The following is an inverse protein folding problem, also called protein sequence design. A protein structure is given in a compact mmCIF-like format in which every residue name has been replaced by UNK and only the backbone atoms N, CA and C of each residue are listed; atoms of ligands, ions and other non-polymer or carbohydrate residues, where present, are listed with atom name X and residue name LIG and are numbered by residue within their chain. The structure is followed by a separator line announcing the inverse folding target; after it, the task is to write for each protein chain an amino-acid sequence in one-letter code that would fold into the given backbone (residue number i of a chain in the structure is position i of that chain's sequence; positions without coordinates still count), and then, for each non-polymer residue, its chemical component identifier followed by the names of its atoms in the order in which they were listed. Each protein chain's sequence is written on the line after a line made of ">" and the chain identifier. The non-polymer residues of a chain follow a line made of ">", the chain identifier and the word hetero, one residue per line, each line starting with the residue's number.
data_IF_237684298298
#
_entry.id   IF_237684298298
#
_cell.length_a   1.000
_cell.length_b   1.000
_cell.length_c   1.000
_cell.angle_alpha   90.00
_cell.angle_beta   90.00
_cell.angle_gamma   90.00
#
_symmetry.space_group_name_H-M   'P 1'
#
loop_
_entity.id
_entity.type
_entity.pdbx_description
1 polymer ?
#
# COMPACT_ATOMS: atom_id res chain seq x y z
N UNK A 1 -42.50 -9.14 43.05
CA UNK A 1 -41.94 -9.11 41.63
C UNK A 1 -41.77 -7.97 41.17
N UNK A 2 -40.91 -7.39 41.54
CA UNK A 2 -40.39 -5.79 41.02
C UNK A 2 -40.62 -5.77 40.00
N UNK A 3 -41.07 -5.11 38.78
CA UNK A 3 -41.01 -4.85 37.48
C UNK A 3 -40.18 -3.94 37.45
N UNK A 4 -38.65 -4.10 37.08
CA UNK A 4 -37.96 -2.79 36.35
C UNK A 4 -38.64 -1.84 35.57
N UNK A 5 -38.36 -0.41 35.50
CA UNK A 5 -38.98 0.22 34.81
C UNK A 5 -38.08 0.62 33.75
N UNK A 6 -39.43 0.62 32.46
CA UNK A 6 -39.27 0.12 30.86
C UNK A 6 -37.94 1.95 30.32
N UNK A 7 -37.44 2.58 31.06
CA UNK A 7 -36.50 3.62 30.95
C UNK A 7 -35.19 2.97 30.99
N UNK A 8 -34.92 1.83 31.69
CA UNK A 8 -33.84 1.11 31.72
C UNK A 8 -33.38 0.65 30.69
N UNK A 9 -34.34 0.28 29.62
CA UNK A 9 -34.17 -0.71 28.42
C UNK A 9 -34.12 0.26 27.41
N UNK A 10 -34.59 1.62 26.98
CA UNK A 10 -34.44 2.48 26.23
C UNK A 10 -32.81 2.75 25.98
N UNK A 11 -31.69 3.30 27.39
CA UNK A 11 -31.29 3.28 27.63
C UNK A 11 -29.59 2.26 27.05
N UNK A 12 -30.19 1.40 27.18
CA UNK A 12 -29.04 -0.11 26.65
C UNK A 12 -29.83 0.38 25.09
N UNK A 13 -30.68 0.52 24.52
CA UNK A 13 -31.30 -0.07 23.28
C UNK A 13 -29.90 0.82 22.41
N UNK A 14 -30.45 2.47 22.50
CA UNK A 14 -29.30 3.58 22.41
C UNK A 14 -27.84 3.57 22.69
N UNK A 15 -27.11 2.58 23.47
CA UNK A 15 -25.41 2.38 23.58
C UNK A 15 -25.14 1.42 22.95
N UNK A 16 -25.91 0.72 22.23
CA UNK A 16 -25.27 -0.43 21.39
C UNK A 16 -25.09 -0.33 20.04
N UNK A 17 -25.40 0.81 19.53
CA UNK A 17 -25.14 1.27 18.14
C UNK A 17 -23.75 2.55 17.74
N UNK A 18 -23.83 2.98 18.97
CA UNK A 18 -22.41 4.17 19.52
C UNK A 18 -21.48 3.37 19.97
N UNK A 19 -21.27 1.81 20.44
CA UNK A 19 -19.80 1.51 20.65
C UNK A 19 -19.99 0.69 19.10
N UNK A 20 -20.10 0.71 18.02
CA UNK A 20 -20.08 -0.13 16.88
C UNK A 20 -19.39 1.09 15.91
N UNK A 21 -19.44 2.14 16.17
CA UNK A 21 -19.05 3.03 15.26
C UNK A 21 -16.95 3.19 15.88
N UNK A 22 -17.07 3.02 16.88
CA UNK A 22 -15.24 3.44 17.27
C UNK A 22 -14.21 2.18 16.79
N UNK A 23 -14.50 1.47 16.16
CA UNK A 23 -13.64 0.02 15.78
C UNK A 23 -13.14 0.24 13.90
N UNK A 24 -13.35 1.50 13.58
CA UNK A 24 -12.95 1.57 12.58
C UNK A 24 -11.51 1.55 12.41
N UNK A 25 -11.32 0.08 11.99
CA UNK A 25 -9.90 -0.29 11.78
C UNK A 25 -9.95 0.49 10.38
N UNK A 26 -8.40 1.20 10.20
CA UNK A 26 -7.49 1.91 9.23
C UNK A 26 -8.11 0.88 7.96
N UNK A 27 -8.74 1.52 7.07
CA UNK A 27 -9.34 1.22 5.74
C UNK A 27 -7.62 1.38 4.84
N UNK A 28 -6.52 0.46 5.41
CA UNK A 28 -5.51 0.20 4.57
C UNK A 28 -5.74 -0.87 3.17
N UNK A 29 -6.93 -0.41 2.70
CA UNK A 29 -6.52 -0.83 1.56
C UNK A 29 -6.01 0.20 0.09
N UNK A 30 -5.13 0.65 0.31
CA UNK A 30 -4.01 0.67 -0.82
C UNK A 30 -2.87 -0.43 -0.96
N UNK A 31 -3.05 -1.06 -2.43
CA UNK A 31 -1.93 -2.12 -2.79
C UNK A 31 -0.77 -1.02 -2.72
N UNK A 32 0.42 -1.31 -2.13
CA UNK A 32 1.40 -0.73 -1.76
C UNK A 32 2.46 -2.01 -2.14
N UNK A 33 3.24 -1.29 -3.07
CA UNK A 33 4.53 -2.49 -3.50
C UNK A 33 5.53 -1.45 -2.91
N UNK A 34 6.57 -2.36 -2.53
CA UNK A 34 7.82 -2.40 -1.87
C UNK A 34 8.90 -2.74 -3.12
N UNK A 35 9.35 -1.15 -3.82
CA UNK A 35 9.95 -1.60 -4.98
C UNK A 35 11.79 -1.80 -4.20
N UNK A 36 12.09 -3.24 -5.20
CA UNK A 36 13.64 -2.93 -5.21
C UNK A 36 14.76 -2.34 -5.75
N UNK A 37 14.39 -1.16 -7.04
CA UNK A 37 14.69 -0.51 -7.75
C UNK A 37 15.02 0.87 -6.51
N UNK A 38 15.80 1.42 -7.22
CA UNK A 38 15.83 3.36 -6.63
C UNK A 38 14.82 4.12 -7.38
N UNK A 39 14.49 5.12 -6.50
CA UNK A 39 13.37 6.02 -6.68
C UNK A 39 13.08 6.58 -8.28
N UNK A 40 14.55 6.62 -8.35
CA UNK A 40 14.53 7.28 -9.81
C UNK A 40 14.39 6.11 -10.82
N UNK A 41 15.09 4.74 -10.57
CA UNK A 41 14.25 3.72 -11.88
C UNK A 41 13.04 3.08 -11.74
N UNK A 42 12.47 3.86 -10.57
CA UNK A 42 10.77 3.33 -10.41
C UNK A 42 10.00 4.76 -10.63
N UNK A 43 10.00 5.83 -10.70
CA UNK A 43 9.58 6.91 -10.80
C UNK A 43 9.53 6.68 -12.83
N UNK A 44 10.82 6.76 -12.92
CA UNK A 44 10.96 7.24 -14.23
C UNK A 44 10.51 5.75 -15.39
N UNK A 45 10.22 4.53 -14.72
CA UNK A 45 9.84 3.68 -15.39
C UNK A 45 8.21 3.57 -15.29
N UNK A 46 7.57 4.20 -13.93
CA UNK A 46 6.09 4.45 -13.84
C UNK A 46 5.72 5.58 -14.98
N UNK A 47 6.08 6.57 -15.53
CA UNK A 47 6.01 7.39 -16.05
C UNK A 47 5.98 7.14 -17.59
N UNK A 48 6.46 6.09 -17.74
CA UNK A 48 6.84 5.14 -19.35
C UNK A 48 5.44 4.22 -19.35
N UNK A 49 5.23 3.32 -18.04
CA UNK A 49 4.20 2.97 -17.88
C UNK A 49 2.99 3.78 -18.57
N UNK A 50 2.81 4.88 -17.52
CA UNK A 50 1.51 5.27 -17.85
C UNK A 50 1.26 6.23 -19.39
N UNK A 51 2.55 6.62 -19.50
CA UNK A 51 2.24 7.58 -20.80
C UNK A 51 2.59 6.43 -22.12
N UNK A 52 3.61 5.75 -21.90
CA UNK A 52 4.26 5.05 -23.31
C UNK A 52 2.98 3.54 -23.71
N UNK A 53 3.46 3.19 -22.60
CA UNK A 53 2.95 1.83 -22.37
C UNK A 53 1.80 1.66 -22.76
N UNK A 54 0.74 2.79 -21.53
CA UNK A 54 -0.44 2.39 -21.35
C UNK A 54 -1.40 3.15 -22.58
N UNK A 55 -0.59 4.78 -22.93
CA UNK A 55 -1.42 5.65 -23.43
C UNK A 55 -2.20 6.46 -23.23
N UNK A 56 -2.11 6.34 -21.84
CA UNK A 56 -2.59 7.22 -20.47
C UNK A 56 -2.00 8.89 -20.48
N UNK A 57 -3.02 9.77 -20.13
CA UNK A 57 -2.45 11.19 -20.47
C UNK A 57 -2.24 11.66 -18.90
N UNK A 58 -0.93 12.15 -18.58
CA UNK A 58 -0.47 12.64 -17.08
C UNK A 58 -0.83 13.60 -17.52
N UNK A 59 -1.77 13.98 -16.08
CA UNK A 59 -2.43 15.34 -15.99
C UNK A 59 -1.30 16.28 -14.86
N UNK A 60 -0.39 15.74 -14.39
CA UNK A 60 0.59 16.47 -13.14
C UNK A 60 1.83 15.76 -13.05
N UNK A 61 2.98 15.62 -12.96
CA UNK A 61 4.33 15.51 -12.95
C UNK A 61 4.93 15.82 -11.95
N UNK A 62 5.06 15.65 -10.59
CA UNK A 62 5.75 16.15 -9.07
C UNK A 62 7.18 15.18 -8.67
N UNK A 63 8.10 15.29 -9.22
CA UNK A 63 9.05 14.21 -8.76
C UNK A 63 9.80 14.69 -7.64
N UNK A 64 9.55 15.73 -6.97
CA UNK A 64 10.19 16.25 -5.84
C UNK A 64 9.06 15.53 -4.13
N UNK A 65 8.14 15.37 -4.63
CA UNK A 65 7.09 15.01 -3.40
C UNK A 65 6.76 13.16 -4.00
N UNK A 66 7.71 12.85 -5.31
CA UNK A 66 6.74 11.46 -5.57
C UNK A 66 5.73 11.25 -6.46
N UNK A 67 5.03 12.32 -6.89
CA UNK A 67 3.51 12.00 -7.72
C UNK A 67 3.67 12.12 -8.88
N UNK A 68 2.70 11.30 -9.72
CA UNK A 68 2.11 10.67 -11.03
C UNK A 68 0.83 10.95 -10.77
N UNK A 69 0.26 12.12 -11.66
CA UNK A 69 -1.34 12.29 -11.14
C UNK A 69 -1.62 12.05 -13.39
N UNK A 70 -2.72 11.16 -13.83
CA UNK A 70 -3.19 11.07 -14.74
C UNK A 70 -4.75 10.45 -14.90
N UNK A 71 -5.56 10.30 -16.12
CA UNK A 71 -6.66 9.95 -16.71
C UNK A 71 -6.53 8.70 -17.26
N UNK A 72 -6.92 7.74 -16.24
CA UNK A 72 -7.24 6.65 -16.04
C UNK A 72 -8.42 5.91 -16.92
N UNK A 73 -8.17 5.50 -18.07
CA UNK A 73 -9.41 4.96 -18.95
C UNK A 73 -9.51 3.63 -19.08
N UNK A 74 -10.25 2.74 -18.36
CA UNK A 74 -10.88 1.26 -18.73
C UNK A 74 -11.79 1.38 -19.63
N UNK A 75 -11.92 -0.03 -20.49
CA UNK A 75 -12.54 -0.64 -21.35
C UNK A 75 -14.38 -0.44 -20.48
N UNK A 76 -14.32 -0.72 -19.26
CA UNK A 76 -15.46 -0.57 -18.16
C UNK A 76 -15.97 0.74 -18.02
N UNK A 77 -15.14 1.55 -18.60
CA UNK A 77 -15.75 2.84 -17.88
C UNK A 77 -16.40 3.61 -18.82
N UNK A 78 -16.29 2.66 -20.14
CA UNK A 78 -17.92 3.27 -21.28
C UNK A 78 -16.27 4.42 -21.97
N UNK A 79 -15.64 4.16 -22.08
CA UNK A 79 -14.93 5.77 -22.88
C UNK A 79 -14.11 7.07 -21.50
N UNK A 80 -15.26 6.87 -20.42
CA UNK A 80 -14.96 8.19 -19.70
C UNK A 80 -13.98 7.78 -19.23
N UNK A 81 -12.89 9.10 -18.80
CA UNK A 81 -11.83 9.06 -18.36
C UNK A 81 -11.46 9.25 -16.48
N UNK A 82 -11.42 8.34 -15.87
CA UNK A 82 -11.38 8.71 -14.59
C UNK A 82 -9.75 9.52 -13.77
N UNK A 83 -9.59 10.16 -12.75
CA UNK A 83 -8.71 10.45 -12.13
C UNK A 83 -7.75 9.54 -11.43
N UNK A 84 -6.64 8.86 -11.91
CA UNK A 84 -5.70 8.36 -11.17
C UNK A 84 -4.19 8.90 -10.65
N UNK A 85 -3.54 8.46 -9.72
CA UNK A 85 -2.27 8.40 -8.86
C UNK A 85 -1.40 7.33 -8.47
N UNK A 86 -0.30 7.63 -9.08
CA UNK A 86 0.87 6.83 -8.49
C UNK A 86 1.81 8.11 -7.36
N UNK A 87 1.57 7.20 -6.07
CA UNK A 87 2.59 7.73 -5.41
C UNK A 87 4.00 7.19 -5.10
N UNK A 88 4.80 7.63 -5.12
CA UNK A 88 6.51 6.77 -5.19
C UNK A 88 7.08 7.87 -3.57
N UNK A 89 7.25 6.75 -3.25
CA UNK A 89 8.20 7.47 -2.09
C UNK A 89 9.15 6.73 -1.40
N UNK A 90 10.26 7.60 -1.20
CA UNK A 90 11.45 6.57 -0.86
C UNK A 90 11.59 7.09 0.49
N UNK A 91 11.32 5.59 1.06
CA UNK A 91 11.82 5.54 2.75
C UNK A 91 12.70 4.73 3.25
N UNK A 92 12.99 4.96 4.29
CA UNK A 92 14.20 3.59 5.61
C UNK A 92 14.13 2.95 5.26
N UNK A 93 13.25 1.91 4.26
CA UNK A 93 13.26 0.43 4.33
C UNK A 93 13.77 0.33 2.69
N UNK A 94 13.48 1.45 1.41
CA UNK A 94 13.07 1.09 0.35
C UNK A 94 12.15 1.92 -0.58
N UNK A 95 11.67 1.92 -1.84
CA UNK A 95 10.70 2.49 -2.59
C UNK A 95 10.21 2.07 -2.22
N UNK A 96 8.83 2.94 -2.13
CA UNK A 96 6.75 1.68 -1.61
C UNK A 96 6.50 3.03 -3.15
N UNK A 97 5.68 1.89 -3.53
CA UNK A 97 5.08 2.62 -4.90
C UNK A 97 3.11 2.40 -4.07
N UNK A 98 2.45 3.43 -4.12
CA UNK A 98 0.75 3.24 -4.58
C UNK A 98 0.67 3.75 -5.65
N UNK A 99 -0.89 2.98 -5.99
CA UNK A 99 -1.67 3.72 -6.92
C UNK A 99 -2.86 3.96 -6.63
N UNK A 100 -3.28 4.60 -6.89
CA UNK A 100 -4.67 5.08 -6.90
C UNK A 100 -5.81 5.64 -7.54
N UNK A 101 -6.78 4.78 -7.57
CA UNK A 101 -8.04 4.72 -8.70
C UNK A 101 -9.61 4.64 -8.03
N UNK A 102 -9.86 6.13 -7.49
CA UNK A 102 -11.04 5.75 -6.17
C UNK A 102 -12.24 5.69 -7.36
N UNK A 103 -12.08 6.15 -8.33
CA UNK A 103 -13.58 6.00 -9.21
C UNK A 103 -13.50 4.41 -9.91
N UNK A 104 -12.96 3.67 -9.14
CA UNK A 104 -12.54 2.14 -9.81
C UNK A 104 -12.44 0.74 -8.84
N UNK A 105 -12.75 -0.30 -9.34
CA UNK A 105 -12.60 -1.21 -8.39
C UNK A 105 -11.13 -1.51 -7.84
N UNK A 106 -10.36 -2.41 -6.79
CA UNK A 106 -9.47 -2.25 -6.65
C UNK A 106 -8.32 -3.22 -7.55
N UNK A 107 -8.81 -4.32 -8.23
CA UNK A 107 -8.08 -4.76 -9.03
C UNK A 107 -7.70 -3.99 -9.92
N UNK A 108 -8.06 -2.76 -10.47
CA UNK A 108 -7.44 -2.03 -11.95
C UNK A 108 -5.97 -1.32 -10.87
N UNK A 109 -5.99 -1.36 -9.98
CA UNK A 109 -4.79 -0.75 -9.26
C UNK A 109 -4.16 -1.55 -9.07
N UNK A 110 -4.24 -3.02 -8.90
CA UNK A 110 -3.26 -4.29 -8.35
C UNK A 110 -2.62 -4.19 -10.32
N UNK A 111 -3.67 -4.48 -11.39
CA UNK A 111 -3.30 -4.79 -12.42
C UNK A 111 -2.23 -3.18 -13.08
N UNK A 112 -2.27 -2.29 -12.55
CA UNK A 112 -1.08 -1.15 -12.77
C UNK A 112 0.28 -1.50 -12.13
N UNK A 113 0.34 -2.29 -11.12
CA UNK A 113 1.54 -2.40 -10.12
C UNK A 113 2.08 -3.45 -10.75
N UNK A 114 1.17 -4.72 -10.72
CA UNK A 114 1.84 -5.93 -11.47
C UNK A 114 2.40 -5.27 -12.81
N UNK A 115 1.95 -4.64 -13.80
CA UNK A 115 2.32 -4.07 -14.87
C UNK A 115 3.33 -3.10 -14.92
N UNK A 116 3.90 -2.34 -13.98
CA UNK A 116 4.66 -1.71 -13.41
C UNK A 116 6.16 -2.42 -12.89
N UNK A 117 5.81 -3.71 -11.92
CA UNK A 117 6.38 -4.84 -11.56
C UNK A 117 7.53 -5.40 -12.35
N UNK A 118 6.73 -5.56 -13.62
CA UNK A 118 6.51 -6.35 -14.38
C UNK A 118 7.74 -5.49 -15.70
N UNK A 119 6.97 -4.35 -15.75
CA UNK A 119 8.08 -3.27 -16.36
C UNK A 119 9.45 -2.83 -16.23
N UNK A 120 9.47 -2.64 -14.40
CA UNK A 120 11.22 -2.68 -13.59
C UNK A 120 11.60 -3.39 -14.05
N UNK A 121 11.16 -5.07 -13.82
CA UNK A 121 12.48 -6.48 -14.22
C UNK A 121 12.83 -6.00 -16.03
N UNK A 122 12.09 -5.96 -16.62
CA UNK A 122 12.41 -5.39 -18.31
C UNK A 122 12.99 -4.79 -17.87
N UNK A 123 12.99 -3.48 -17.90
CA UNK A 123 13.72 -1.91 -17.90
C UNK A 123 15.10 -2.08 -17.08
N UNK A 124 15.44 -2.80 -16.08
CA UNK A 124 16.66 -2.63 -15.37
C UNK A 124 16.71 -4.06 -14.29
N UNK A 125 16.75 -5.11 -15.16
CA UNK A 125 17.18 -6.66 -14.94
C UNK A 125 16.10 -7.34 -13.88
N UNK A 126 16.72 -7.94 -13.35
CA UNK A 126 16.14 -8.58 -12.29
C UNK A 126 16.99 -7.65 -10.72
N UNK A 127 15.50 -7.62 -9.57
CA UNK A 127 16.01 -6.64 -8.58
C UNK A 127 17.32 -7.36 -7.90
N UNK A 128 18.08 -6.38 -7.16
CA UNK A 128 19.21 -7.14 -6.54
C UNK A 128 18.70 -7.68 -5.20
N UNK A 129 19.44 -8.80 -5.27
CA UNK A 129 18.76 -9.95 -3.75
C UNK A 129 18.61 -9.20 -2.35
N UNK A 130 17.37 -8.94 -1.80
CA UNK A 130 18.04 -7.79 -0.44
C UNK A 130 18.79 -9.41 0.47
N UNK A 131 20.14 -8.02 0.93
CA UNK A 131 20.76 -8.87 1.59
C UNK A 131 20.17 -9.93 2.70
N UNK A 132 20.30 -10.72 3.26
CA UNK A 132 19.32 -11.70 4.41
C UNK A 132 19.70 -10.46 5.29
N UNK A 133 18.66 -11.28 6.74
CA UNK A 133 18.59 -10.06 7.70
C UNK A 133 19.52 -10.79 8.70
N UNK A 134 20.01 -9.40 8.97
CA UNK A 134 21.18 -9.66 10.18
C UNK A 134 20.89 -10.88 10.87
N UNK A 135 21.55 -12.17 11.42
CA UNK A 135 21.56 -12.98 12.83
C UNK A 135 20.98 -12.51 13.88
N UNK A 136 20.30 -12.52 14.50
CA UNK A 136 19.67 -12.17 15.85
C UNK A 136 20.78 -12.66 16.90
N UNK A 137 21.00 -11.14 17.37
CA UNK A 137 22.03 -11.09 18.25
C UNK A 137 21.49 -11.30 19.86
N UNK A 138 21.95 -12.58 20.07
CA UNK A 138 21.85 -13.01 21.68
C UNK A 138 20.72 -14.52 21.65
N UNK A 139 22.39 -15.55 21.51
CA UNK A 139 22.31 -16.73 22.41
C UNK A 139 23.93 -16.66 23.42
N UNK A 140 23.63 -15.85 24.21
CA UNK A 140 25.00 -15.97 25.02
C UNK A 140 25.23 -17.50 25.11
N UNK A 141 26.36 -18.20 25.01
CA UNK A 141 26.44 -19.28 25.55
C UNK A 141 25.98 -20.01 26.95
N UNK A 142 25.42 -21.04 27.57
CA UNK A 142 24.59 -21.62 28.35
C UNK A 142 26.13 -21.46 29.47
N UNK A 143 26.32 -20.45 30.61
CA UNK A 143 27.52 -20.77 31.78
C UNK A 143 27.09 -22.37 31.99
N UNK A 144 28.23 -22.64 31.52
CA UNK A 144 28.28 -24.07 32.23
C UNK A 144 29.01 -24.25 33.61
N UNK A 145 28.12 -24.61 34.41
CA UNK A 145 28.02 -24.51 35.93
C UNK A 145 29.67 -25.40 36.61
N UNK A 146 30.59 -24.75 37.41
CA UNK A 146 31.72 -25.30 37.93
C UNK A 146 31.04 -26.02 38.91
N UNK A 147 32.18 -27.70 39.17
CA UNK A 147 31.54 -28.41 39.80
C UNK A 147 31.88 -27.67 41.85
N UNK A 148 31.01 -28.31 42.64
CA UNK A 148 32.21 -28.42 43.74
C UNK A 148 32.84 -29.27 43.90
N UNK A 149 33.86 -28.28 44.86
CA UNK A 149 34.84 -29.22 45.67
C UNK A 149 34.86 -29.29 47.69
#
# INVERSE_FOLDING_TARGET
>A
MRRLPPIALLALALALPAAIGLGGGDASASVAYESPYTFDQTFGTALRLVRVDLGFKIVEKDVANGYVLFEYRSPESGGKATQGSIEIVNGGAGVRVAVQLPAMPQYHEQVLLDGLVKKLAAEHGDPPKKAPPPPPSGSAPPDAGAPPG
#
